data_IF_019328532274
#
_entry.id   IF_019328532274
#
_cell.length_a   1.000
_cell.length_b   1.000
_cell.length_c   1.000
_cell.angle_alpha   90.00
_cell.angle_beta   90.00
_cell.angle_gamma   90.00
#
_symmetry.space_group_name_H-M   'P 1'
#
loop_
_entity.id
_entity.type
_entity.pdbx_description
1 polymer ?
#
# COMPACT_ATOMS: atom_id res chain seq x y z
N UNK A 1 -5.41 25.24 8.75
CA UNK A 1 -4.69 24.04 9.40
C UNK A 1 -4.80 23.13 8.16
N UNK A 2 -3.69 22.48 7.75
CA UNK A 2 -3.04 21.56 6.87
C UNK A 2 -4.08 20.38 6.70
N UNK A 3 -5.08 19.95 5.84
CA UNK A 3 -6.20 19.39 5.89
C UNK A 3 -5.47 18.01 5.32
N UNK A 4 -5.27 17.05 5.70
CA UNK A 4 -4.61 15.56 5.05
C UNK A 4 -6.31 15.09 4.47
N UNK A 5 -5.50 14.13 3.28
CA UNK A 5 -6.15 13.47 2.08
C UNK A 5 -5.67 11.97 2.88
N UNK A 6 -6.49 11.47 2.84
CA UNK A 6 -6.04 9.58 2.93
C UNK A 6 -6.54 8.49 2.04
N UNK A 7 -5.83 7.95 1.81
CA UNK A 7 -5.96 6.77 0.55
C UNK A 7 -5.31 5.43 1.31
N UNK A 8 -6.25 4.33 0.86
CA UNK A 8 -5.67 3.07 1.20
C UNK A 8 -5.44 1.75 -0.05
N UNK A 9 -4.23 1.35 -0.60
CA UNK A 9 -3.84 0.69 -1.25
C UNK A 9 -3.91 -0.57 -0.69
N UNK A 10 -4.80 -1.68 -1.54
CA UNK A 10 -4.78 -2.97 -0.38
C UNK A 10 -4.49 -3.89 -1.74
N UNK A 11 -2.82 -4.76 -2.41
CA UNK A 11 -2.52 -5.46 -2.78
C UNK A 11 -2.47 -6.91 -2.74
N UNK A 12 -2.75 -7.74 -3.59
CA UNK A 12 -2.54 -9.25 -3.38
C UNK A 12 -0.60 -9.27 -3.49
N UNK A 13 -0.73 -10.77 -2.34
CA UNK A 13 0.59 -11.41 -2.45
C UNK A 13 0.48 -13.06 -2.77
N UNK A 14 1.30 -12.80 -3.83
CA UNK A 14 1.20 -14.47 -4.29
C UNK A 14 2.58 -14.95 -3.64
N UNK A 15 1.97 -16.28 -2.79
CA UNK A 15 2.69 -17.40 -1.76
C UNK A 15 4.19 -17.48 -2.89
N UNK A 16 5.18 -17.32 -2.36
CA UNK A 16 6.61 -17.94 -3.28
C UNK A 16 7.05 -19.23 -2.32
N UNK A 17 7.09 -20.20 -3.48
CA UNK A 17 7.71 -21.42 -2.59
C UNK A 17 9.01 -21.00 -1.82
N UNK A 18 8.79 -21.16 -0.50
CA UNK A 18 9.90 -21.18 0.42
C UNK A 18 9.82 -19.57 1.57
N UNK A 19 8.58 -19.90 1.69
CA UNK A 19 7.86 -18.75 3.08
C UNK A 19 7.88 -17.00 2.70
N UNK A 20 8.49 -16.73 1.86
CA UNK A 20 8.28 -15.45 1.41
C UNK A 20 7.21 -14.97 0.08
N UNK A 21 5.92 -14.30 1.13
CA UNK A 21 4.79 -13.41 0.31
C UNK A 21 5.65 -12.37 -0.63
N UNK A 22 5.43 -12.49 -1.94
CA UNK A 22 5.67 -11.74 -2.90
C UNK A 22 4.19 -10.35 -3.78
N UNK A 23 5.02 -9.27 -3.68
CA UNK A 23 3.84 -8.35 -4.21
C UNK A 23 3.97 -8.32 -5.93
N UNK A 24 3.01 -7.92 -6.89
CA UNK A 24 2.67 -8.21 -8.41
C UNK A 24 3.73 -6.98 -8.60
N UNK A 25 4.59 -6.76 -9.81
CA UNK A 25 5.29 -5.84 -10.21
C UNK A 25 4.38 -4.34 -10.58
N UNK A 26 3.70 -5.22 -10.88
CA UNK A 26 2.08 -4.02 -11.41
C UNK A 26 1.76 -3.57 -10.00
N UNK A 27 1.48 -3.95 -8.76
CA UNK A 27 0.93 -2.96 -7.45
C UNK A 27 2.15 -2.18 -7.23
N UNK A 28 3.96 -2.58 -7.18
CA UNK A 28 4.62 -1.79 -6.89
C UNK A 28 4.76 -1.15 -7.70
N UNK A 29 4.21 -0.55 -9.07
CA UNK A 29 4.42 0.45 -10.15
C UNK A 29 3.42 1.07 -9.80
N UNK A 30 1.37 0.51 -9.04
CA UNK A 30 0.95 1.90 -8.98
C UNK A 30 1.10 1.78 -7.23
N UNK A 31 1.98 1.52 -6.72
CA UNK A 31 2.34 2.28 -5.35
C UNK A 31 3.45 3.49 -5.66
N UNK A 32 4.68 2.96 -6.65
CA UNK A 32 4.95 4.26 -6.64
C UNK A 32 4.83 5.54 -7.73
N UNK A 33 3.87 5.13 -8.34
CA UNK A 33 2.87 6.04 -9.01
C UNK A 33 2.01 6.92 -8.18
N UNK A 34 1.60 6.40 -6.60
CA UNK A 34 0.92 7.38 -6.10
C UNK A 34 1.94 7.81 -4.87
N UNK A 35 3.26 7.44 -4.89
CA UNK A 35 4.67 8.14 -4.42
C UNK A 35 4.71 9.47 -5.44
N UNK A 36 4.71 9.04 -6.51
CA UNK A 36 4.88 10.15 -7.62
C UNK A 36 3.84 11.13 -6.99
N UNK A 37 2.56 11.39 -7.39
CA UNK A 37 1.66 11.98 -6.99
C UNK A 37 1.63 12.56 -5.63
N UNK A 38 2.65 12.34 -4.80
CA UNK A 38 2.88 13.11 -3.44
C UNK A 38 2.13 12.38 -2.36
N UNK A 39 1.27 11.20 -2.34
CA UNK A 39 0.77 10.52 -1.43
C UNK A 39 2.10 9.41 -0.71
N UNK A 40 1.94 9.38 1.09
CA UNK A 40 3.00 8.82 1.45
C UNK A 40 2.45 8.07 2.37
N UNK A 41 3.18 6.72 2.44
CA UNK A 41 3.05 5.47 2.69
C UNK A 41 2.98 6.08 4.91
N UNK A 42 1.89 6.01 5.52
CA UNK A 42 1.60 6.27 6.59
C UNK A 42 1.95 4.62 7.28
N UNK A 43 0.68 3.93 6.95
CA UNK A 43 0.83 2.58 7.44
C UNK A 43 1.05 1.30 6.53
N UNK A 44 1.92 0.55 6.92
CA UNK A 44 1.55 -1.11 6.40
C UNK A 44 0.88 -2.24 7.22
N UNK A 45 -0.09 -2.70 6.96
CA UNK A 45 -0.69 -4.00 7.73
C UNK A 45 -0.54 -4.96 6.70
N UNK A 46 -0.11 -5.86 7.26
CA UNK A 46 -0.13 -7.17 6.65
C UNK A 46 -1.20 -8.16 7.32
N UNK A 47 -2.13 -8.51 6.19
CA UNK A 47 -3.74 -9.38 6.32
C UNK A 47 -3.19 -10.94 6.17
N UNK A 48 -3.05 -11.67 7.65
CA UNK A 48 -2.82 -13.06 6.96
C UNK A 48 -3.51 -13.74 6.81
N UNK A 49 -3.83 -14.57 5.60
CA UNK A 49 -4.55 -15.93 5.09
C UNK A 49 -4.40 -16.82 5.46
N UNK A 50 -5.33 -17.67 5.66
CA UNK A 50 -5.26 -19.14 6.11
C UNK A 50 -3.83 -19.64 6.27
N UNK A 51 -3.47 -20.62 7.21
CA UNK A 51 -2.16 -21.49 7.41
C UNK A 51 -0.88 -20.19 7.49
N UNK A 52 -1.36 -19.11 7.86
CA UNK A 52 -0.54 -18.26 8.49
C UNK A 52 0.61 -17.43 7.55
N UNK A 53 0.18 -17.91 6.23
CA UNK A 53 1.11 -16.25 5.10
C UNK A 53 0.36 -15.26 5.34
N UNK A 54 0.96 -14.68 4.32
CA UNK A 54 0.45 -12.80 4.11
C UNK A 54 -0.34 -13.22 2.81
N UNK A 55 -1.49 -12.84 2.91
CA UNK A 55 -2.30 -12.68 1.52
C UNK A 55 -2.67 -12.01 1.18
N UNK A 56 -2.39 -10.49 1.81
CA UNK A 56 -2.84 -9.53 1.33
C UNK A 56 -1.92 -8.06 2.26
N UNK A 57 -1.32 -7.60 1.59
CA UNK A 57 -0.57 -5.97 2.54
C UNK A 57 -1.61 -4.79 1.68
N UNK A 58 -1.79 -4.00 2.92
CA UNK A 58 -2.86 -2.55 2.92
C UNK A 58 -2.00 -2.02 3.29
N UNK A 59 -1.18 -1.00 2.23
CA UNK A 59 -0.74 0.25 2.59
C UNK A 59 -2.03 1.44 2.71
N UNK A 60 -1.68 1.88 4.08
CA UNK A 60 -2.20 2.95 4.39
C UNK A 60 -1.38 4.27 3.83
N UNK A 61 -2.13 5.52 3.21
CA UNK A 61 -1.09 6.42 2.28
C UNK A 61 -1.63 7.79 3.29
N UNK A 62 -1.42 8.56 3.20
CA UNK A 62 -1.36 10.21 3.80
C UNK A 62 -0.65 10.94 2.59
N UNK A 63 -1.52 12.35 2.65
CA UNK A 63 -1.21 13.42 1.57
C UNK A 63 -1.60 14.89 1.47
N UNK A 64 -1.05 15.77 1.64
CA UNK A 64 -1.24 17.32 2.50
C UNK A 64 -2.51 17.26 1.37
N UNK A 65 -3.02 18.01 1.64
CA UNK A 65 -4.46 19.00 0.81
C UNK A 65 -3.77 20.27 0.46
N UNK A 66 -2.88 20.46 -0.64
CA UNK A 66 -2.58 21.56 -0.97
C UNK A 66 -4.46 22.63 -1.05
N UNK A 67 -4.82 23.75 -0.46
CA UNK A 67 -6.02 24.30 -0.72
C UNK A 67 -5.41 25.06 -1.92
N UNK A 68 -5.98 24.68 -3.24
CA UNK A 68 -6.00 25.32 -4.41
C UNK A 68 -6.70 26.76 -4.07
N UNK A 69 -6.41 28.38 -4.15
CA UNK A 69 -6.72 29.19 -3.90
C UNK A 69 -7.80 29.98 -4.74
#
# INVERSE_FOLDING_TARGET
>A
MAKWEYKNLQVKTVPSFGVWSRISEEDLQKLESLQNEGWEVFEVVNIKGSFGFTAHVLFMMLREKKEEG
#
